data_IF_377564843553
#
_entry.id   IF_377564843553
#
_cell.length_a   1.000
_cell.length_b   1.000
_cell.length_c   1.000
_cell.angle_alpha   90.00
_cell.angle_beta   90.00
_cell.angle_gamma   90.00
#
_symmetry.space_group_name_H-M   'P 1'
#
loop_
_entity.id
_entity.type
_entity.pdbx_description
1 polymer ?
#
# COMPACT_ATOMS: atom_id res chain seq x y z
N UNK A 1 -2.30 2.23 26.39
CA UNK A 1 -3.64 1.37 25.99
C UNK A 1 -4.06 2.22 24.96
N UNK A 2 -3.99 2.28 23.57
CA UNK A 2 -4.78 2.98 22.63
C UNK A 2 -5.56 2.63 22.40
N UNK A 3 -6.84 3.18 22.85
CA UNK A 3 -8.55 2.67 23.13
C UNK A 3 -8.40 2.77 21.00
N UNK A 4 -9.14 1.27 20.97
CA UNK A 4 -8.99 1.43 19.44
C UNK A 4 -10.86 1.55 19.44
N UNK A 5 -10.71 2.71 18.73
CA UNK A 5 -12.49 2.42 18.60
C UNK A 5 -13.25 1.78 17.55
N UNK A 6 -14.04 0.96 18.25
CA UNK A 6 -14.90 0.27 18.03
C UNK A 6 -15.90 0.03 17.17
N UNK A 7 -15.29 1.22 16.26
CA UNK A 7 -16.17 1.49 15.22
C UNK A 7 -15.80 1.06 13.48
N UNK A 8 -17.22 0.64 12.69
CA UNK A 8 -16.39 0.04 11.43
C UNK A 8 -16.15 1.02 10.33
N UNK A 9 -14.99 0.15 9.98
CA UNK A 9 -14.36 1.44 9.01
C UNK A 9 -15.03 0.84 7.70
N UNK A 10 -14.67 2.19 6.53
CA UNK A 10 -14.92 1.70 5.42
C UNK A 10 -14.04 0.93 4.76
N UNK A 11 -14.44 -0.15 3.99
CA UNK A 11 -13.73 -0.89 2.96
C UNK A 11 -12.87 -0.15 2.01
N UNK A 12 -14.37 0.59 1.19
CA UNK A 12 -13.75 1.46 0.25
C UNK A 12 -12.25 2.59 0.07
N UNK A 13 -12.84 2.98 1.12
CA UNK A 13 -12.19 4.07 2.19
C UNK A 13 -10.36 3.68 2.37
N UNK A 14 -10.20 2.11 2.80
CA UNK A 14 -8.78 1.60 3.05
C UNK A 14 -8.38 1.22 2.16
N UNK A 15 -9.18 0.98 0.57
CA UNK A 15 -8.64 0.67 -0.70
C UNK A 15 -7.79 1.69 -1.43
N UNK A 16 -9.15 2.75 -1.79
CA UNK A 16 -8.90 3.88 -2.18
C UNK A 16 -7.37 4.75 -1.75
N UNK A 17 -7.23 4.81 -0.05
CA UNK A 17 -5.78 5.09 0.03
C UNK A 17 -4.59 4.38 0.25
N UNK A 18 -4.54 2.98 0.24
CA UNK A 18 -4.04 2.28 -0.27
C UNK A 18 -3.42 1.97 -1.89
N UNK A 19 -4.82 2.66 -2.33
CA UNK A 19 -4.53 2.41 -3.65
C UNK A 19 -3.65 3.67 -4.38
N UNK A 20 -3.57 5.11 -3.40
CA UNK A 20 -2.49 6.37 -3.84
C UNK A 20 -1.55 5.76 -3.14
N UNK A 21 -1.56 5.45 -1.94
CA UNK A 21 0.21 4.75 -1.79
C UNK A 21 0.16 3.45 -0.38
N UNK A 22 0.70 2.84 -0.91
CA UNK A 22 0.97 1.10 -0.02
C UNK A 22 1.28 1.81 1.76
N UNK A 23 0.40 1.40 2.52
CA UNK A 23 0.23 1.66 3.92
C UNK A 23 -0.68 2.41 4.84
N UNK A 24 -1.20 3.66 3.27
CA UNK A 24 -2.15 4.43 3.89
C UNK A 24 -3.72 3.32 4.17
N UNK A 25 -4.05 2.65 3.60
CA UNK A 25 -5.25 2.09 3.70
C UNK A 25 -4.86 1.13 4.97
N UNK A 26 -3.96 0.21 6.00
CA UNK A 26 -3.68 0.01 6.87
C UNK A 26 -3.66 0.86 8.14
N UNK A 27 -2.87 2.48 7.62
CA UNK A 27 -2.73 3.26 8.42
C UNK A 27 -4.47 3.34 9.39
N UNK A 28 -5.12 3.96 7.79
CA UNK A 28 -6.75 3.91 8.54
C UNK A 28 -7.67 3.07 8.93
N UNK A 29 -6.93 1.94 8.91
CA UNK A 29 -7.72 -0.01 9.55
C UNK A 29 -7.07 0.51 11.00
N UNK A 30 -6.09 1.52 11.48
CA UNK A 30 -5.21 1.28 12.42
C UNK A 30 -4.38 0.16 12.75
N UNK A 31 -4.09 -0.12 11.98
CA UNK A 31 -2.85 -1.32 12.02
C UNK A 31 -1.27 -0.96 11.17
N UNK A 32 -0.92 0.26 12.68
CA UNK A 32 -0.11 0.69 12.30
C UNK A 32 1.55 0.06 11.88
N UNK A 33 1.66 -1.36 12.41
CA UNK A 33 2.39 -2.35 12.35
C UNK A 33 3.06 -2.51 10.47
N UNK A 34 1.89 -2.82 10.09
CA UNK A 34 1.67 -3.15 8.80
C UNK A 34 1.55 -1.97 7.96
N UNK A 35 1.08 -0.77 8.38
CA UNK A 35 1.31 0.46 7.44
C UNK A 35 2.45 1.24 7.70
N UNK A 36 3.34 1.04 8.57
CA UNK A 36 5.13 1.01 8.65
C UNK A 36 5.55 0.78 7.35
N UNK A 37 5.35 -0.85 7.77
CA UNK A 37 5.93 -2.18 7.15
C UNK A 37 6.05 -1.60 4.95
N UNK A 38 4.42 -1.51 5.03
CA UNK A 38 4.23 -1.22 3.52
C UNK A 38 4.67 0.22 3.06
N UNK A 39 4.11 1.45 4.14
CA UNK A 39 4.91 2.69 4.19
C UNK A 39 6.21 2.94 3.27
N UNK A 40 6.95 2.07 4.53
CA UNK A 40 8.69 1.91 4.50
C UNK A 40 8.78 1.24 3.60
N UNK A 41 8.59 -0.19 3.48
CA UNK A 41 8.87 -0.73 2.38
C UNK A 41 8.64 -0.10 1.05
N UNK A 42 7.70 0.63 1.04
CA UNK A 42 7.85 1.12 -0.85
C UNK A 42 8.67 1.75 -1.05
N UNK A 43 9.10 2.91 0.03
CA UNK A 43 9.91 3.70 -0.37
C UNK A 43 11.47 3.31 -0.53
N UNK A 44 11.40 2.06 0.57
CA UNK A 44 12.67 1.07 0.31
C UNK A 44 13.05 0.79 -0.80
N UNK A 45 12.06 -0.39 -1.19
CA UNK A 45 12.04 -1.08 -3.06
C UNK A 45 11.91 0.19 -3.62
N UNK A 46 11.12 1.60 -4.03
CA UNK A 46 11.86 2.21 -4.90
C UNK A 46 12.89 3.11 -4.93
N UNK A 47 13.77 3.27 -4.08
CA UNK A 47 15.02 3.94 -3.90
C UNK A 47 16.21 2.63 -4.25
N UNK A 48 15.77 1.46 -4.20
CA UNK A 48 16.43 0.27 -4.57
C UNK A 48 16.23 -0.10 -6.23
N UNK A 49 14.91 -0.29 -6.56
CA UNK A 49 14.70 -0.97 -7.72
C UNK A 49 14.40 0.13 -8.48
N UNK A 50 14.18 1.22 -8.19
CA UNK A 50 14.59 2.61 -9.52
C UNK A 50 15.16 4.03 -8.86
N UNK A 51 16.44 3.27 -9.12
CA UNK A 51 17.99 4.36 -9.66
C UNK A 51 17.54 5.40 -10.12
N UNK A 52 17.28 5.46 -11.21
CA UNK A 52 16.03 6.12 -12.16
C UNK A 52 15.49 7.44 -11.77
N UNK A 53 15.40 8.76 -11.69
CA UNK A 53 14.16 9.73 -11.06
C UNK A 53 13.02 9.04 -12.06
N UNK A 54 12.28 9.13 -10.64
CA UNK A 54 11.04 8.91 -11.01
C UNK A 54 10.20 9.90 -11.86
N UNK A 55 10.63 11.35 -12.34
CA UNK A 55 10.17 12.28 -13.20
C UNK A 55 10.62 11.94 -14.58
N UNK A 56 11.99 11.24 -14.10
CA UNK A 56 12.46 10.78 -15.92
C UNK A 56 11.81 9.46 -16.49
N UNK A 57 11.49 8.59 -15.67
CA UNK A 57 10.61 7.86 -16.11
C UNK A 57 9.55 8.11 -16.19
N UNK A 58 8.60 9.20 -16.05
CA UNK A 58 7.43 9.27 -15.91
C UNK A 58 7.24 10.40 -17.69
N UNK A 59 8.12 11.22 -18.01
CA UNK A 59 8.48 11.77 -18.65
C UNK A 59 8.97 11.24 -20.09
N UNK A 60 9.26 9.61 -19.79
CA UNK A 60 9.13 8.45 -21.12
C UNK A 60 11.13 9.55 -21.40
N UNK A 61 11.91 9.65 -20.84
CA UNK A 61 13.49 10.34 -20.44
C UNK A 61 14.10 8.85 -20.27
N UNK A 62 13.92 8.36 -19.38
CA UNK A 62 14.16 6.63 -19.66
C UNK A 62 13.96 5.94 -20.46
N UNK A 63 15.12 5.31 -21.36
CA UNK A 63 14.63 4.22 -22.24
C UNK A 63 13.90 3.02 -21.82
N UNK A 64 12.65 2.69 -22.21
CA UNK A 64 12.17 1.43 -21.63
C UNK A 64 12.14 0.02 -22.07
N UNK A 65 13.18 -0.58 -21.27
CA UNK A 65 13.79 -1.80 -21.53
C UNK A 65 13.37 -2.76 -20.71
N UNK A 66 13.60 -4.24 -21.09
CA UNK A 66 12.86 -5.22 -20.24
C UNK A 66 12.77 -4.96 -18.80
N UNK A 67 14.01 -4.73 -18.68
CA UNK A 67 14.57 -4.70 -16.80
C UNK A 67 13.84 -3.56 -16.56
N UNK A 68 13.66 -2.49 -17.23
CA UNK A 68 12.93 -1.51 -16.34
C UNK A 68 11.79 -1.97 -15.85
N UNK A 69 11.07 -2.45 -17.42
CA UNK A 69 9.27 -2.68 -17.31
C UNK A 69 9.56 -4.01 -15.87
N UNK A 70 10.26 -4.89 -15.45
CA UNK A 70 10.89 -5.94 -14.78
C UNK A 70 10.40 -5.50 -13.24
N UNK A 71 11.28 -4.34 -12.84
CA UNK A 71 11.42 -3.82 -12.02
C UNK A 71 9.70 -3.20 -11.04
N UNK A 72 9.58 -2.29 -12.44
CA UNK A 72 8.17 -1.52 -12.32
C UNK A 72 6.89 -2.42 -11.97
N UNK A 73 6.97 -3.69 -12.85
CA UNK A 73 6.11 -4.78 -12.64
C UNK A 73 5.99 -5.34 -10.77
N UNK A 74 7.68 -5.83 -10.39
CA UNK A 74 8.10 -5.90 -8.98
C UNK A 74 7.36 -4.94 -7.89
N UNK A 75 7.77 -3.49 -8.54
CA UNK A 75 6.70 -2.28 -7.52
C UNK A 75 5.21 -2.34 -7.79
N UNK A 76 4.76 -2.74 -8.89
CA UNK A 76 3.30 -2.90 -9.07
C UNK A 76 2.47 -4.00 -8.12
N UNK A 77 3.21 -4.95 -8.27
CA UNK A 77 2.85 -6.63 -6.99
C UNK A 77 2.82 -5.92 -5.79
N UNK A 78 3.82 -5.49 -5.58
CA UNK A 78 3.93 -5.07 -3.84
C UNK A 78 3.13 -3.81 -3.64
N UNK A 79 2.53 -3.01 -4.48
CA UNK A 79 1.98 -2.18 -4.71
C UNK A 79 0.31 -2.78 -4.59
N UNK A 80 0.23 -3.42 -5.70
CA UNK A 80 -1.23 -4.77 -5.47
C UNK A 80 -1.00 -5.26 -4.39
N UNK A 81 -0.49 -6.06 -3.15
CA UNK A 81 -0.33 -7.14 -2.12
C UNK A 81 -0.84 -5.79 -0.97
N UNK A 82 -0.47 -4.30 -1.21
CA UNK A 82 -0.59 -3.60 -0.17
C UNK A 82 -2.42 -2.97 -0.02
N UNK A 83 -2.43 -2.69 -1.64
CA UNK A 83 -4.19 -2.52 -1.59
C UNK A 83 -5.21 -3.75 -1.16
N UNK A 84 -4.67 -5.14 -1.38
CA UNK A 84 -5.81 -6.16 -1.25
C UNK A 84 -5.10 -6.28 0.38
N UNK A 85 -4.11 -6.35 0.98
CA UNK A 85 -3.76 -6.25 2.09
C UNK A 85 -5.07 -5.60 3.05
N UNK A 86 -5.19 -3.68 2.76
CA UNK A 86 -6.07 -2.78 3.25
C UNK A 86 -7.21 -3.50 3.21
N UNK A 87 -7.61 -3.79 1.81
CA UNK A 87 -9.23 -4.52 1.86
C UNK A 87 -9.67 -5.52 3.11
N UNK A 88 -8.76 -6.67 2.86
CA UNK A 88 -9.02 -7.85 4.05
C UNK A 88 -8.92 -7.40 5.24
N UNK A 89 -8.28 -6.56 5.66
CA UNK A 89 -7.91 -6.14 6.64
C UNK A 89 -9.10 -4.88 7.39
N UNK A 90 -9.64 -4.40 6.53
CA UNK A 90 -10.36 -3.58 6.99
C UNK A 90 -12.23 -4.73 6.79
N UNK A 91 -12.71 -5.92 6.40
CA UNK A 91 -13.39 -6.76 6.05
C UNK A 91 -13.06 -7.46 7.27
N UNK A 92 -12.01 -7.85 7.90
CA UNK A 92 -11.86 -8.44 9.60
C UNK A 92 -12.19 -7.89 10.42
N UNK A 93 -11.77 -6.48 10.59
CA UNK A 93 -12.02 -5.71 11.73
C UNK A 93 -13.47 -5.61 11.45
N UNK A 94 -14.62 -5.13 10.59
CA UNK A 94 -16.41 -5.26 10.67
C UNK A 94 -16.57 -6.30 10.75
N UNK A 95 -15.89 -7.42 10.27
CA UNK A 95 -16.30 -8.92 10.52
C UNK A 95 -16.21 -9.18 12.34
N UNK A 96 -15.01 -8.83 12.54
CA UNK A 96 -15.00 -9.22 13.87
C UNK A 96 -15.96 -8.08 15.32
N UNK A 97 -16.51 -6.98 14.75
CA UNK A 97 -17.29 -5.74 15.69
C UNK A 97 -18.79 -6.39 14.87
N UNK A 98 -19.38 -7.13 14.09
CA UNK A 98 -20.14 -7.73 13.71
C UNK A 98 -20.71 -9.07 14.53
N UNK A 99 -19.61 -9.56 15.15
CA UNK A 99 -19.67 -10.70 16.30
C UNK A 99 -20.21 -10.45 17.50
N UNK A 100 -19.92 -9.14 17.87
CA UNK A 100 -20.01 -8.56 19.30
C UNK A 100 -21.77 -7.68 19.52
#
# INVERSE_FOLDING_TARGET
MTKRSGKRKSNQIALLLSGIQPGLGQFYNEDWLKGILFFVGFFFLLAFLLPESYLDILLMKVKMTGDLLFRLLMLGVFWGLSVYDADRSAKKKNAALSAL
#
